data_IF_239430712096
#
_entry.id   IF_239430712096
#
_cell.length_a   1.000
_cell.length_b   1.000
_cell.length_c   1.000
_cell.angle_alpha   90.00
_cell.angle_beta   90.00
_cell.angle_gamma   90.00
#
_symmetry.space_group_name_H-M   'P 1'
#
loop_
_entity.id
_entity.type
_entity.pdbx_description
1 polymer ?
#
# COMPACT_ATOMS: atom_id res chain seq x y z
N UNK A 1 -45.14 5.66 3.82
CA UNK A 1 -43.93 5.68 2.99
C UNK A 1 -44.35 4.37 2.68
N UNK A 2 -44.60 4.19 1.00
CA UNK A 2 -45.31 3.03 0.44
C UNK A 2 -43.99 2.21 -0.05
N UNK A 3 -43.81 1.10 -0.37
CA UNK A 3 -42.96 0.88 -1.12
C UNK A 3 -42.51 1.02 -2.17
N UNK A 4 -44.09 1.31 -2.92
CA UNK A 4 -43.74 1.70 -4.50
C UNK A 4 -43.34 3.50 -4.70
N UNK A 5 -42.83 4.07 -3.63
CA UNK A 5 -41.92 5.11 -3.61
C UNK A 5 -40.30 5.20 -3.51
N UNK A 6 -40.48 3.65 -3.05
CA UNK A 6 -38.48 3.83 -3.03
C UNK A 6 -38.14 2.83 -4.40
N UNK A 7 -39.09 2.05 -4.80
CA UNK A 7 -38.73 1.24 -6.58
C UNK A 7 -37.72 2.10 -7.21
N UNK A 8 -38.21 3.34 -7.63
CA UNK A 8 -37.24 3.62 -8.55
C UNK A 8 -35.95 4.30 -8.12
N UNK A 9 -35.62 4.64 -6.88
CA UNK A 9 -35.04 5.08 -6.11
C UNK A 9 -33.73 3.34 -6.25
N UNK A 10 -33.89 2.47 -6.20
CA UNK A 10 -33.67 1.16 -5.67
C UNK A 10 -33.05 1.03 -7.56
N UNK A 11 -33.76 0.93 -8.02
CA UNK A 11 -33.25 0.90 -9.50
C UNK A 11 -31.83 1.86 -10.15
N UNK A 12 -32.04 2.76 -9.77
CA UNK A 12 -30.79 4.01 -9.25
C UNK A 12 -29.30 3.49 -9.21
N UNK A 13 -30.05 3.22 -7.99
CA UNK A 13 -29.18 3.03 -7.32
C UNK A 13 -28.26 1.41 -7.62
N UNK A 14 -28.47 0.40 -7.96
CA UNK A 14 -28.31 -0.65 -9.11
C UNK A 14 -27.61 -0.10 -9.83
N UNK A 15 -28.56 0.71 -10.60
CA UNK A 15 -27.51 1.47 -12.11
C UNK A 15 -26.55 2.22 -11.69
N UNK A 16 -25.93 2.49 -10.57
CA UNK A 16 -24.82 2.92 -10.29
C UNK A 16 -25.29 4.89 -9.76
N UNK A 17 -26.01 5.04 -10.25
CA UNK A 17 -26.50 6.22 -10.53
C UNK A 17 -26.54 7.45 -8.58
N UNK A 18 -25.64 8.46 -8.46
CA UNK A 18 -25.64 9.07 -7.41
C UNK A 18 -27.44 9.53 -7.46
N UNK A 19 -27.89 9.62 -5.96
CA UNK A 19 -28.93 10.01 -5.32
C UNK A 19 -28.68 11.20 -5.33
N UNK A 20 -30.00 12.12 -5.41
CA UNK A 20 -29.90 13.82 -4.80
C UNK A 20 -30.17 13.91 -3.22
N UNK A 21 -29.85 14.87 -2.87
CA UNK A 21 -30.03 15.03 -1.18
C UNK A 21 -31.16 14.53 -0.64
N UNK A 22 -32.21 14.87 -1.28
CA UNK A 22 -33.82 14.86 -0.84
C UNK A 22 -33.92 13.26 -1.19
N UNK A 23 -33.61 12.27 -1.98
CA UNK A 23 -33.79 11.11 -2.43
C UNK A 23 -33.24 10.57 -1.28
N UNK A 24 -31.67 10.73 -1.26
CA UNK A 24 -30.85 10.34 -0.22
C UNK A 24 -31.78 10.21 1.25
N UNK A 25 -32.00 11.79 1.92
CA UNK A 25 -32.79 11.70 3.07
C UNK A 25 -34.12 10.79 2.95
N UNK A 26 -35.12 10.95 1.72
CA UNK A 26 -35.89 10.12 1.86
C UNK A 26 -35.49 8.26 2.31
N UNK A 27 -34.58 7.73 1.84
CA UNK A 27 -33.98 6.67 1.82
C UNK A 27 -33.78 6.14 3.23
N UNK A 28 -33.04 7.23 4.15
CA UNK A 28 -32.35 7.54 5.18
C UNK A 28 -33.70 7.33 6.23
N UNK A 29 -34.42 7.84 6.14
CA UNK A 29 -36.11 7.85 6.45
C UNK A 29 -36.71 6.70 7.17
N UNK A 30 -36.42 6.29 5.25
CA UNK A 30 -37.24 4.51 5.11
C UNK A 30 -36.55 3.90 6.32
N UNK A 31 -34.87 3.40 6.20
CA UNK A 31 -33.64 2.28 7.08
C UNK A 31 -34.74 3.05 8.27
N UNK A 32 -34.65 4.02 9.14
CA UNK A 32 -35.13 4.67 10.46
C UNK A 32 -36.49 4.05 10.80
N UNK A 33 -37.51 4.30 9.46
CA UNK A 33 -38.90 3.41 10.39
C UNK A 33 -38.94 1.97 10.10
N UNK A 34 -37.82 1.42 9.61
CA UNK A 34 -38.08 0.16 9.25
C UNK A 34 -36.44 -0.33 9.45
N UNK A 35 -35.60 -0.45 10.92
CA UNK A 35 -34.40 -0.74 10.75
C UNK A 35 -33.69 -2.22 10.09
N UNK A 36 -34.91 -2.99 10.12
CA UNK A 36 -34.58 -4.67 9.95
C UNK A 36 -35.26 -5.36 8.59
N UNK A 37 -35.34 -3.84 7.99
CA UNK A 37 -35.68 -4.35 6.42
C UNK A 37 -34.33 -4.11 5.57
N UNK A 38 -33.54 -5.58 5.76
CA UNK A 38 -32.23 -5.55 4.53
C UNK A 38 -32.06 -5.04 3.59
N UNK A 39 -33.11 -5.05 2.57
CA UNK A 39 -32.94 -4.72 0.91
C UNK A 39 -32.62 -2.44 1.41
N UNK A 40 -33.30 -2.19 2.14
CA UNK A 40 -33.63 -0.52 2.13
C UNK A 40 -32.05 -0.37 2.84
N UNK A 41 -31.70 -1.25 3.93
CA UNK A 41 -30.38 -0.91 4.30
C UNK A 41 -29.22 -1.14 3.15
N UNK A 42 -29.22 -2.10 2.62
CA UNK A 42 -28.31 -2.50 1.53
C UNK A 42 -28.44 -1.33 0.66
N UNK A 43 -29.54 -0.71 -0.43
CA UNK A 43 -29.86 -0.03 -0.84
C UNK A 43 -29.47 1.72 -0.20
N UNK A 44 -29.28 2.03 0.78
CA UNK A 44 -28.99 3.49 1.90
C UNK A 44 -27.17 3.11 1.34
N UNK A 45 -26.65 1.72 1.78
CA UNK A 45 -25.09 1.44 1.75
C UNK A 45 -24.78 1.84 0.61
N UNK A 46 -25.43 1.20 -0.48
CA UNK A 46 -24.74 1.09 -1.78
C UNK A 46 -25.52 3.00 -2.23
N UNK A 47 -26.22 3.53 -1.81
CA UNK A 47 -26.19 4.98 -2.38
C UNK A 47 -25.10 5.68 -1.94
N UNK A 48 -24.84 5.39 -1.05
CA UNK A 48 -23.67 6.14 0.07
C UNK A 48 -22.57 5.99 -0.34
N UNK A 49 -21.69 4.76 -1.21
CA UNK A 49 -20.61 4.24 -1.90
C UNK A 49 -20.38 4.76 -3.30
N UNK A 50 -21.73 4.64 -3.83
CA UNK A 50 -21.70 5.38 -5.15
C UNK A 50 -21.72 7.02 -5.04
N UNK A 51 -21.86 7.54 -3.86
CA UNK A 51 -21.94 9.44 -3.82
C UNK A 51 -21.08 9.61 -3.29
N UNK A 52 -19.30 8.36 -3.07
CA UNK A 52 -18.38 8.80 -2.10
C UNK A 52 -18.38 8.75 -0.84
N UNK A 53 -19.64 8.47 -0.32
CA UNK A 53 -19.76 8.60 1.08
C UNK A 53 -19.63 7.25 1.90
N UNK A 54 -18.68 6.37 1.15
CA UNK A 54 -18.22 5.57 2.06
C UNK A 54 -17.70 5.24 3.71
N UNK A 55 -17.19 6.34 4.35
CA UNK A 55 -17.37 6.38 5.52
C UNK A 55 -18.25 6.64 6.40
N UNK A 56 -19.59 7.09 5.43
CA UNK A 56 -21.15 7.03 6.23
C UNK A 56 -21.79 5.74 5.99
N UNK A 57 -21.49 4.63 5.29
CA UNK A 57 -21.82 3.32 4.71
C UNK A 57 -21.35 2.50 5.59
N UNK A 58 -20.19 2.59 6.13
CA UNK A 58 -19.59 1.69 6.62
C UNK A 58 -19.87 1.39 8.46
N UNK A 59 -20.06 2.45 8.79
CA UNK A 59 -20.56 2.13 9.97
C UNK A 59 -22.07 1.43 10.80
N UNK A 60 -22.93 1.91 9.45
CA UNK A 60 -24.23 1.13 9.03
C UNK A 60 -24.31 -0.55 8.76
N UNK A 61 -23.66 -0.98 7.72
CA UNK A 61 -22.87 -2.21 7.39
C UNK A 61 -21.84 -2.95 8.17
N UNK A 62 -21.56 -2.29 9.34
CA UNK A 62 -20.67 -2.97 10.59
C UNK A 62 -21.54 -3.63 11.80
N UNK A 63 -22.44 -2.36 11.89
CA UNK A 63 -23.99 -2.62 12.89
C UNK A 63 -24.62 -4.11 11.98
N UNK A 64 -24.96 -3.75 10.67
CA UNK A 64 -25.93 -5.45 10.14
C UNK A 64 -24.40 -6.21 10.24
N UNK A 65 -23.64 -6.57 9.65
CA UNK A 65 -22.82 -7.97 10.01
C UNK A 65 -22.71 -8.29 11.34
N UNK A 66 -22.88 -7.40 12.62
CA UNK A 66 -22.82 -7.39 14.31
C UNK A 66 -24.18 -8.14 14.55
N UNK A 67 -25.34 -8.01 13.90
CA UNK A 67 -26.48 -8.78 13.87
C UNK A 67 -26.79 -10.06 12.80
N UNK A 68 -26.01 -9.71 11.98
CA UNK A 68 -25.94 -11.16 10.52
C UNK A 68 -24.64 -11.12 10.40
N UNK A 69 -23.58 -11.75 10.91
CA UNK A 69 -22.05 -12.03 10.50
C UNK A 69 -21.63 -12.62 9.20
N UNK A 70 -22.79 -13.11 9.09
CA UNK A 70 -22.81 -14.65 7.96
C UNK A 70 -23.06 -14.32 6.85
N UNK A 71 -24.28 -13.24 6.60
CA UNK A 71 -25.15 -13.17 5.31
C UNK A 71 -24.35 -12.28 4.39
N UNK A 72 -24.61 -13.06 3.22
CA UNK A 72 -23.49 -12.64 1.76
C UNK A 72 -24.04 -11.29 1.47
N UNK A 73 -24.83 -10.35 1.58
CA UNK A 73 -25.17 -9.47 1.02
C UNK A 73 -24.63 -8.52 1.29
N UNK A 74 -24.94 -8.60 3.27
CA UNK A 74 -24.41 -7.41 4.15
C UNK A 74 -22.93 -7.29 3.94
N UNK A 75 -21.70 -9.01 3.84
CA UNK A 75 -20.42 -9.23 3.74
C UNK A 75 -20.09 -8.41 2.47
N UNK A 76 -21.02 -8.23 1.26
CA UNK A 76 -20.41 -8.04 0.13
C UNK A 76 -20.37 -6.42 0.23
N UNK A 77 -21.47 -6.14 0.25
CA UNK A 77 -21.34 -4.49 0.72
C UNK A 77 -20.89 -4.04 1.48
N UNK A 78 -19.71 -4.43 2.90
CA UNK A 78 -19.13 -3.93 3.52
C UNK A 78 -17.47 -3.92 3.06
N UNK A 79 -17.87 -4.88 2.17
CA UNK A 79 -16.27 -4.97 0.64
C UNK A 79 -16.30 -3.87 0.10
N UNK A 80 -17.35 -3.77 -0.63
CA UNK A 80 -17.45 -2.54 -1.62
C UNK A 80 -17.35 -1.58 -0.57
N UNK A 81 -17.63 -0.99 0.47
CA UNK A 81 -17.50 0.41 1.58
C UNK A 81 -16.15 0.23 2.02
N UNK A 82 -15.49 -1.00 2.17
CA UNK A 82 -14.16 -1.26 2.37
C UNK A 82 -13.01 -0.55 1.62
N UNK A 83 -13.69 -0.96 0.04
CA UNK A 83 -12.50 -1.07 -0.68
C UNK A 83 -12.47 0.85 -0.90
N UNK A 84 -13.90 1.08 -1.35
CA UNK A 84 -13.98 2.36 -1.51
C UNK A 84 -12.93 3.74 -0.03
N UNK A 85 -12.75 2.82 0.50
CA UNK A 85 -11.92 3.32 1.80
C UNK A 85 -10.57 2.78 2.01
N UNK A 86 -10.36 2.25 0.65
CA UNK A 86 -9.10 1.24 0.81
C UNK A 86 -8.17 0.80 1.88
N UNK A 87 -9.15 0.33 2.46
CA UNK A 87 -8.99 -1.22 3.26
C UNK A 87 -9.28 -2.43 2.94
N UNK A 88 -8.37 -2.85 2.12
CA UNK A 88 -8.07 -3.79 0.97
C UNK A 88 -8.42 -5.42 1.34
N UNK A 89 -7.56 -5.69 2.43
CA UNK A 89 -7.60 -6.18 3.46
C UNK A 89 -8.39 -7.26 3.65
N UNK A 90 -9.28 -6.15 4.79
CA UNK A 90 -11.05 -6.60 5.60
C UNK A 90 -11.44 -6.82 4.15
N UNK A 91 -11.75 -5.69 2.98
CA UNK A 91 -12.94 -6.12 2.10
C UNK A 91 -12.58 -7.66 1.45
N UNK A 92 -11.26 -7.74 1.29
CA UNK A 92 -10.95 -9.40 0.43
C UNK A 92 -11.42 -10.45 1.36
N UNK A 93 -11.34 -10.14 3.01
CA UNK A 93 -11.96 -11.44 4.10
C UNK A 93 -12.97 -11.54 3.64
N UNK A 94 -13.83 -10.49 3.91
CA UNK A 94 -15.21 -10.03 4.04
C UNK A 94 -15.41 -11.12 2.45
N UNK A 95 -15.45 -10.78 1.15
CA UNK A 95 -15.23 -11.18 -0.49
C UNK A 95 -14.96 -12.71 -0.03
N UNK A 96 -14.03 -13.28 0.33
CA UNK A 96 -13.83 -14.98 0.35
C UNK A 96 -14.70 -15.28 1.57
N UNK A 97 -15.37 -14.66 2.44
CA UNK A 97 -16.09 -15.39 3.37
C UNK A 97 -17.51 -15.35 2.36
N UNK A 98 -17.84 -14.66 1.73
CA UNK A 98 -19.26 -14.64 0.90
C UNK A 98 -18.99 -15.63 -0.14
N UNK A 99 -17.84 -15.92 -0.96
CA UNK A 99 -17.64 -16.60 -2.18
C UNK A 99 -17.36 -18.17 -1.33
N UNK A 100 -17.31 -18.42 0.12
CA UNK A 100 -17.28 -19.87 0.69
C UNK A 100 -18.64 -20.60 0.91
N UNK A 101 -19.56 -19.56 1.05
CA UNK A 101 -20.81 -20.12 1.38
C UNK A 101 -21.93 -19.31 -0.21
N UNK A 102 -21.12 -18.72 -1.40
CA UNK A 102 -21.80 -18.82 -2.43
C UNK A 102 -20.81 -18.37 -3.84
N UNK A 103 -20.18 -19.48 -4.00
CA UNK A 103 -18.95 -19.78 -4.95
C UNK A 103 -19.83 -18.87 -6.57
N UNK A 104 -20.86 -18.48 -6.87
CA UNK A 104 -21.27 -17.68 -8.00
C UNK A 104 -22.02 -16.39 -7.57
N UNK A 105 -21.51 -16.02 -6.35
CA UNK A 105 -22.46 -14.71 -5.97
C UNK A 105 -21.70 -13.77 -7.15
N UNK A 106 -22.26 -13.17 -7.93
CA UNK A 106 -21.63 -12.25 -9.01
C UNK A 106 -21.06 -10.53 -8.38
N UNK A 107 -21.60 -10.13 -7.46
CA UNK A 107 -20.96 -8.94 -7.42
C UNK A 107 -19.65 -9.15 -6.31
N UNK A 108 -19.73 -10.81 -5.42
CA UNK A 108 -18.32 -10.58 -4.62
C UNK A 108 -17.03 -11.16 -5.55
N UNK A 109 -17.36 -12.21 -6.76
CA UNK A 109 -16.62 -12.20 -7.65
C UNK A 109 -16.26 -11.24 -8.51
N UNK A 110 -17.04 -10.32 -8.87
CA UNK A 110 -16.27 -8.82 -9.77
C UNK A 110 -15.94 -8.07 -8.89
N UNK A 111 -16.15 -7.92 -7.26
CA UNK A 111 -15.30 -7.08 -6.21
C UNK A 111 -14.36 -7.59 -5.94
N UNK A 112 -13.89 -8.84 -5.94
CA UNK A 112 -12.59 -9.34 -5.41
C UNK A 112 -11.60 -9.49 -6.75
N UNK A 113 -12.32 -9.60 -8.00
CA UNK A 113 -11.78 -9.46 -9.13
C UNK A 113 -11.00 -7.68 -9.54
N UNK A 114 -11.66 -7.08 -8.92
CA UNK A 114 -11.39 -5.86 -8.98
C UNK A 114 -10.01 -5.34 -8.20
N UNK A 115 -10.39 -5.99 -6.67
CA UNK A 115 -9.67 -6.37 -5.99
C UNK A 115 -7.81 -6.97 -6.25
N UNK A 116 -8.05 -7.77 -7.05
CA UNK A 116 -7.16 -8.72 -7.27
C UNK A 116 -6.51 -8.20 -8.44
N UNK A 117 -7.02 -7.51 -9.38
CA UNK A 117 -6.07 -6.68 -10.20
C UNK A 117 -5.54 -5.35 -9.50
N UNK A 118 -6.16 -4.52 -9.09
CA UNK A 118 -5.18 -3.46 -8.13
C UNK A 118 -3.93 -4.00 -7.05
N UNK A 119 -3.89 -5.44 -6.50
CA UNK A 119 -3.00 -5.82 -6.04
C UNK A 119 -1.59 -7.06 -6.87
N UNK A 120 -1.94 -6.22 -8.49
CA UNK A 120 -0.89 -6.91 -9.59
C UNK A 120 -1.08 -8.22 -9.78
N UNK A 121 -2.13 -9.02 -9.49
CA UNK A 121 -2.96 -10.14 -9.96
C UNK A 121 -3.36 -10.79 -10.84
N UNK A 122 -3.52 -10.08 -12.13
CA UNK A 122 -4.49 -9.82 -13.14
C UNK A 122 -4.72 -11.10 -13.90
N UNK A 123 -3.82 -12.21 -13.62
CA UNK A 123 -4.46 -13.69 -13.35
C UNK A 123 -5.66 -14.24 -12.84
N UNK A 124 -5.34 -13.94 -11.59
CA UNK A 124 -6.89 -14.02 -10.65
C UNK A 124 -7.88 -13.87 -10.80
N UNK A 125 -7.66 -12.09 -11.54
CA UNK A 125 -8.53 -11.38 -11.62
C UNK A 125 -9.21 -11.62 -12.86
N UNK A 126 -9.06 -12.00 -13.87
CA UNK A 126 -9.50 -12.49 -15.18
C UNK A 126 -10.54 -13.91 -14.80
N UNK A 127 -9.61 -14.71 -14.05
CA UNK A 127 -10.66 -15.86 -13.87
C UNK A 127 -11.99 -15.65 -12.66
N UNK A 128 -12.02 -14.48 -12.33
CA UNK A 128 -12.76 -14.53 -11.13
C UNK A 128 -13.86 -13.80 -12.04
N UNK A 129 -13.48 -12.79 -13.04
CA UNK A 129 -14.37 -12.06 -13.69
C UNK A 129 -15.06 -13.05 -15.15
N UNK A 130 -14.31 -13.62 -15.70
CA UNK A 130 -15.27 -15.16 -16.42
C UNK A 130 -15.75 -16.00 -15.97
N UNK A 131 -16.16 -16.14 -14.40
CA UNK A 131 -17.28 -16.48 -13.33
C UNK A 131 -18.39 -15.98 -13.64
N UNK A 132 -17.75 -14.37 -13.26
CA UNK A 132 -18.91 -13.62 -13.30
C UNK A 132 -20.08 -13.64 -14.79
N UNK A 133 -18.74 -13.30 -15.81
CA UNK A 133 -19.68 -13.72 -17.35
C UNK A 133 -19.96 -14.40 -17.75
N UNK A 134 -19.58 -15.72 -17.33
CA UNK A 134 -20.45 -17.13 -17.28
C UNK A 134 -21.80 -17.40 -16.99
N UNK A 135 -21.79 -16.69 -15.86
CA UNK A 135 -23.46 -16.42 -15.00
C UNK A 135 -24.32 -14.89 -15.48
N UNK A 136 -23.78 -13.80 -16.42
CA UNK A 136 -24.37 -12.73 -16.81
C UNK A 136 -23.52 -12.76 -17.82
N UNK A 137 -23.56 -12.54 -19.00
CA UNK A 137 -22.46 -12.33 -20.28
C UNK A 137 -22.69 -10.89 -20.58
N UNK A 138 -24.08 -10.24 -20.12
CA UNK A 138 -23.80 -8.52 -20.49
C UNK A 138 -23.48 -8.02 -19.62
N UNK A 139 -23.17 -8.34 -18.47
CA UNK A 139 -22.38 -7.39 -17.08
C UNK A 139 -21.18 -6.52 -17.62
N UNK A 140 -21.54 -5.35 -17.70
CA UNK A 140 -20.47 -4.68 -18.60
C UNK A 140 -19.08 -4.69 -17.97
N UNK A 141 -19.40 -4.15 -16.22
CA UNK A 141 -18.33 -3.84 -15.27
C UNK A 141 -17.67 -5.17 -15.14
N UNK A 142 -18.03 -6.02 -14.94
CA UNK A 142 -17.33 -7.24 -15.38
C UNK A 142 -16.47 -7.00 -16.65
N UNK A 143 -17.06 -7.33 -17.59
CA UNK A 143 -16.44 -6.93 -19.13
C UNK A 143 -15.53 -6.11 -19.35
N UNK A 144 -15.84 -5.05 -18.42
CA UNK A 144 -14.48 -3.73 -18.56
C UNK A 144 -13.24 -4.49 -17.77
N UNK A 145 -13.23 -4.52 -16.29
CA UNK A 145 -12.44 -5.06 -15.84
C UNK A 145 -11.50 -6.40 -16.31
N UNK A 146 -12.59 -7.02 -17.14
CA UNK A 146 -11.75 -8.40 -17.32
C UNK A 146 -10.74 -8.10 -18.89
N UNK A 147 -11.36 -6.86 -19.31
CA UNK A 147 -10.41 -6.39 -20.67
C UNK A 147 -8.94 -5.60 -20.17
N UNK A 148 -9.15 -4.99 -18.93
CA UNK A 148 -7.93 -4.57 -18.03
C UNK A 148 -6.96 -5.93 -17.94
N UNK A 149 -8.00 -6.10 -16.96
CA UNK A 149 -6.85 -7.36 -16.23
C UNK A 149 -6.66 -8.60 -17.49
N UNK A 150 -6.61 -8.99 -18.90
CA UNK A 150 -6.36 -9.55 -20.07
C UNK A 150 -5.08 -8.67 -20.77
N UNK A 151 -5.27 -7.34 -20.81
CA UNK A 151 -4.52 -6.57 -21.46
C UNK A 151 -3.16 -6.54 -20.40
N UNK A 152 -3.38 -6.25 -18.97
CA UNK A 152 -2.28 -6.40 -17.67
C UNK A 152 -1.58 -8.09 -17.78
N UNK A 153 -2.46 -9.10 -18.30
CA UNK A 153 -1.61 -10.27 -18.84
C UNK A 153 -0.67 -10.40 -19.55
N UNK A 154 -1.02 -9.97 -20.83
CA UNK A 154 -0.73 -10.38 -22.24
C UNK A 154 0.40 -8.63 -22.15
N UNK A 155 0.55 -7.74 -21.54
CA UNK A 155 1.53 -7.39 -21.36
C UNK A 155 2.49 -7.60 -20.44
N UNK A 156 3.94 -7.87 -20.99
CA UNK A 156 4.92 -8.93 -20.65
C UNK A 156 5.46 -8.39 -19.18
N UNK A 157 5.04 -9.69 -18.32
CA UNK A 157 5.02 -9.51 -16.58
C UNK A 157 6.02 -9.07 -16.53
N UNK A 158 6.20 -7.53 -16.09
CA UNK A 158 7.04 -6.71 -15.73
C UNK A 158 7.62 -7.82 -14.23
N UNK A 159 9.11 -7.98 -14.42
CA UNK A 159 10.17 -8.73 -13.17
C UNK A 159 9.75 -8.43 -11.95
N UNK A 160 9.20 -10.12 -11.42
CA UNK A 160 7.96 -10.58 -9.98
C UNK A 160 8.90 -9.20 -9.01
N UNK A 161 7.72 -8.76 -8.52
CA UNK A 161 8.05 -7.63 -7.36
C UNK A 161 8.98 -7.97 -6.69
N UNK A 162 9.98 -7.13 -7.00
CA UNK A 162 11.82 -7.27 -6.41
C UNK A 162 11.12 -7.73 -4.88
N UNK A 163 11.41 -8.87 -4.01
CA UNK A 163 11.99 -9.02 -2.86
C UNK A 163 12.40 -8.24 -1.86
N UNK A 164 12.40 -7.62 -1.02
CA UNK A 164 13.56 -6.89 0.03
C UNK A 164 15.28 -7.92 -0.40
N UNK A 165 15.20 -8.99 -0.10
CA UNK A 165 16.15 -9.82 -0.19
C UNK A 165 16.95 -10.40 -1.65
N UNK A 166 16.21 -9.86 -3.00
CA UNK A 166 16.39 -9.76 -3.69
C UNK A 166 17.07 -8.43 -4.42
N UNK A 167 16.28 -7.18 -3.72
CA UNK A 167 16.67 -6.03 -3.89
C UNK A 167 18.38 -5.76 -3.16
N UNK A 168 18.22 -6.65 -1.97
CA UNK A 168 19.93 -6.38 -1.12
C UNK A 168 20.89 -7.01 -2.30
N UNK A 169 20.48 -8.15 -2.44
CA UNK A 169 21.85 -9.38 -3.85
C UNK A 169 22.06 -8.60 -5.18
N UNK A 170 20.84 -7.88 -5.55
CA UNK A 170 21.29 -7.22 -6.85
C UNK A 170 21.80 -5.71 -6.78
N UNK A 171 21.44 -4.57 -5.60
CA UNK A 171 22.68 -4.01 -4.83
C UNK A 171 23.97 -4.13 -4.86
N UNK A 172 24.08 -5.40 -3.87
CA UNK A 172 25.37 -6.52 -3.70
C UNK A 172 26.26 -6.68 -4.99
N UNK A 173 25.66 -7.18 -5.76
CA UNK A 173 25.73 -7.37 -7.19
C UNK A 173 26.38 -6.21 -8.23
N UNK A 174 25.61 -5.09 -8.06
CA UNK A 174 26.30 -3.40 -8.42
C UNK A 174 27.24 -3.00 -7.86
N UNK A 175 27.12 -3.00 -6.77
CA UNK A 175 28.66 -2.49 -5.81
C UNK A 175 29.42 -3.43 -6.26
N UNK A 176 29.68 -4.38 -6.27
CA UNK A 176 30.37 -5.59 -6.76
C UNK A 176 31.62 -4.88 -7.92
N UNK A 177 30.31 -4.52 -9.28
CA UNK A 177 30.75 -4.80 -10.24
C UNK A 177 31.07 -3.43 -10.81
N UNK A 178 30.97 -2.26 -10.18
CA UNK A 178 31.65 -1.06 -9.39
C UNK A 178 33.10 -1.16 -8.57
N UNK A 179 33.59 -2.09 -8.56
CA UNK A 179 34.14 -2.37 -7.72
C UNK A 179 34.45 -2.14 -6.45
N UNK A 180 32.79 -1.68 -5.51
CA UNK A 180 33.16 -1.03 -4.73
C UNK A 180 32.98 -2.76 -3.00
N UNK A 181 33.89 -2.71 -2.88
CA UNK A 181 34.59 -4.05 -1.48
C UNK A 181 32.88 -3.56 -0.75
N UNK A 182 31.95 -4.78 -0.66
CA UNK A 182 30.72 -4.65 0.51
C UNK A 182 30.99 -5.78 1.37
N UNK A 183 30.06 -5.80 2.30
CA UNK A 183 29.64 -6.87 3.16
C UNK A 183 28.05 -7.08 3.48
N UNK A 184 27.00 -7.80 3.51
CA UNK A 184 26.11 -8.20 4.03
C UNK A 184 25.52 -8.09 5.22
N UNK A 185 24.84 -7.86 6.15
CA UNK A 185 24.58 -8.59 6.99
C UNK A 185 23.07 -8.47 7.30
N UNK A 186 23.00 -9.73 7.19
CA UNK A 186 20.83 -10.21 6.79
C UNK A 186 20.24 -9.97 8.08
N UNK A 187 20.42 -9.99 9.08
CA UNK A 187 19.80 -10.12 10.55
C UNK A 187 19.82 -8.33 11.02
N UNK A 188 20.96 -7.76 10.58
CA UNK A 188 20.51 -6.46 10.73
C UNK A 188 20.48 -5.60 9.68
N UNK A 189 19.37 -6.04 8.81
CA UNK A 189 19.49 -6.18 6.84
C UNK A 189 20.46 -4.52 6.88
N UNK A 190 21.49 -4.65 6.67
CA UNK A 190 22.22 -3.67 6.64
C UNK A 190 23.33 -3.89 5.56
N UNK A 191 23.94 -3.22 4.94
CA UNK A 191 25.30 -3.65 3.59
C UNK A 191 25.90 -2.10 3.80
N UNK A 192 27.01 -2.91 4.16
CA UNK A 192 28.75 -2.37 4.54
C UNK A 192 29.71 -2.28 3.52
N UNK A 193 29.38 -1.01 2.98
CA UNK A 193 30.59 -0.61 1.90
C UNK A 193 31.74 0.31 2.28
N UNK A 194 33.09 -0.50 1.45
CA UNK A 194 34.38 0.37 1.79
C UNK A 194 34.53 1.05 0.81
N UNK A 195 34.89 2.25 0.67
CA UNK A 195 34.66 3.71 0.16
C UNK A 195 36.62 3.78 -0.18
N UNK A 196 37.21 3.17 0.95
CA UNK A 196 38.75 3.48 0.73
C UNK A 196 39.45 2.72 2.65
N UNK A 197 40.29 2.78 2.67
CA UNK A 197 41.10 1.86 3.89
C UNK A 197 40.47 2.70 5.00
N UNK A 198 40.36 2.19 5.74
CA UNK A 198 39.33 2.80 7.41
C UNK A 198 37.94 3.64 7.13
N UNK A 199 37.51 3.50 5.86
CA UNK A 199 36.13 4.07 5.52
C UNK A 199 35.25 3.44 5.26
N UNK A 200 34.44 3.22 5.56
CA UNK A 200 33.13 2.28 5.06
C UNK A 200 32.24 3.25 5.48
N UNK A 201 30.87 3.01 4.73
CA UNK A 201 29.74 3.67 4.59
C UNK A 201 28.15 2.08 5.00
N UNK A 202 27.46 2.57 5.93
CA UNK A 202 26.67 1.35 6.15
C UNK A 202 25.58 2.33 5.59
N UNK A 203 24.69 1.23 4.77
CA UNK A 203 23.46 1.41 4.50
C UNK A 203 22.09 0.62 5.10
N UNK A 204 21.08 1.16 5.66
CA UNK A 204 20.26 0.04 5.80
C UNK A 204 19.47 -0.13 4.57
N UNK A 205 19.44 -1.53 4.31
CA UNK A 205 18.07 -2.04 3.54
C UNK A 205 17.17 -2.03 3.68
N UNK A 206 16.55 -1.79 4.74
CA UNK A 206 15.06 -1.31 4.97
C UNK A 206 14.42 0.04 4.39
N UNK A 207 15.47 1.04 4.46
CA UNK A 207 15.31 2.14 4.28
C UNK A 207 15.24 2.48 2.69
N UNK A 208 16.54 2.12 2.20
CA UNK A 208 16.87 1.98 0.82
C UNK A 208 15.64 1.35 0.02
N UNK A 209 14.94 0.24 0.29
CA UNK A 209 13.85 -0.71 0.16
C UNK A 209 12.57 0.57 0.26
N UNK A 210 12.37 1.04 0.87
CA UNK A 210 11.01 1.90 1.35
C UNK A 210 11.58 3.19 -0.08
N UNK A 211 12.81 3.71 0.00
CA UNK A 211 12.34 4.51 -1.23
C UNK A 211 12.93 4.25 -2.83
N UNK A 212 13.24 3.19 -2.94
CA UNK A 212 13.19 2.35 -3.93
C UNK A 212 11.71 1.76 -4.56
N UNK A 213 11.17 1.76 -3.74
CA UNK A 213 9.48 1.30 -3.97
C UNK A 213 9.06 2.23 -4.76
N UNK A 214 9.15 3.88 -3.99
CA UNK A 214 8.44 5.16 -4.25
C UNK A 214 9.39 5.99 -5.58
N UNK A 215 10.30 5.29 -5.99
CA UNK A 215 10.79 5.78 -7.07
C UNK A 215 10.04 5.50 -8.45
N UNK A 216 9.47 6.44 -9.11
CA UNK A 216 8.55 6.11 -10.50
C UNK A 216 9.53 5.65 -11.75
N UNK A 217 10.74 6.17 -11.43
CA UNK A 217 11.80 5.44 -12.49
C UNK A 217 12.10 3.76 -11.87
N UNK A 218 11.96 3.45 -10.88
CA UNK A 218 11.56 2.22 -10.76
C UNK A 218 13.23 2.00 -10.21
N UNK A 219 13.11 0.51 -9.48
CA UNK A 219 14.76 0.31 -8.39
C UNK A 219 15.67 -0.28 -9.30
N UNK A 220 16.27 -0.58 -10.38
CA UNK A 220 17.02 -0.75 -11.04
C UNK A 220 17.64 0.24 -10.96
N UNK A 221 17.07 2.06 -11.10
CA UNK A 221 17.64 2.77 -11.99
C UNK A 221 18.03 3.50 -10.41
N UNK A 222 17.55 3.43 -9.56
CA UNK A 222 17.16 3.64 -8.17
C UNK A 222 18.62 2.61 -7.62
N UNK A 223 19.43 1.67 -7.56
CA UNK A 223 20.11 1.47 -7.89
C UNK A 223 21.64 1.70 -8.63
N UNK A 224 21.45 1.97 -9.83
CA UNK A 224 22.41 2.58 -10.84
C UNK A 224 23.00 4.22 -10.01
N UNK A 225 21.90 4.91 -9.53
CA UNK A 225 21.82 6.31 -9.46
C UNK A 225 22.91 6.20 -7.71
N UNK A 226 22.23 5.54 -7.14
CA UNK A 226 23.18 5.23 -5.77
C UNK A 226 24.45 4.39 -5.68
N UNK A 227 24.84 3.69 -6.50
CA UNK A 227 26.23 3.34 -6.74
C UNK A 227 26.97 4.30 -7.65
N UNK A 228 26.28 4.84 -8.51
CA UNK A 228 26.98 5.88 -9.04
C UNK A 228 27.49 7.19 -7.81
N UNK A 229 26.35 7.48 -7.17
CA UNK A 229 27.04 8.57 -5.83
C UNK A 229 28.00 7.98 -4.95
N UNK A 230 28.19 6.23 -5.18
CA UNK A 230 28.78 5.43 -3.92
C UNK A 230 30.44 5.84 -4.36
N UNK A 231 30.06 5.80 -5.58
CA UNK A 231 31.24 5.63 -6.82
C UNK A 231 32.51 6.71 -6.89
N UNK A 232 31.30 7.91 -6.74
CA UNK A 232 31.75 9.73 -6.70
C UNK A 232 32.43 9.65 -5.47
N UNK A 233 32.07 9.01 -4.31
CA UNK A 233 32.65 9.13 -3.28
C UNK A 233 33.87 8.74 -2.60
N UNK A 234 34.10 7.58 -3.34
CA UNK A 234 35.50 6.48 -3.64
C UNK A 234 36.63 7.73 -4.09
N UNK A 235 35.88 8.62 -5.13
CA UNK A 235 37.13 9.09 -6.14
C UNK A 235 37.21 10.59 -5.73
N UNK A 236 36.68 10.94 -4.76
CA UNK A 236 36.43 12.24 -4.33
C UNK A 236 37.40 12.51 -2.84
N UNK A 237 38.27 14.17 -3.31
CA UNK A 237 39.40 14.11 -2.06
C UNK A 237 38.91 14.10 -0.76
N UNK A 238 40.39 13.82 -0.08
CA UNK A 238 40.09 14.25 1.63
C UNK A 238 39.22 14.61 2.28
N UNK A 239 38.55 13.81 3.26
CA UNK A 239 37.90 14.41 4.42
C UNK A 239 39.10 15.07 5.05
N UNK A 240 39.18 16.62 5.58
CA UNK A 240 39.96 16.57 6.01
C UNK A 240 40.37 15.99 7.60
N UNK A 241 41.57 16.23 7.62
CA UNK A 241 42.05 15.73 9.07
C UNK A 241 41.26 15.95 10.28
N UNK A 242 40.97 15.24 11.56
CA UNK A 242 40.06 15.61 12.88
C UNK A 242 40.79 17.17 13.41
N UNK A 243 41.75 17.74 13.37
CA UNK A 243 42.45 18.95 13.87
C UNK A 243 41.75 19.66 13.30
N UNK A 244 41.70 19.79 12.16
CA UNK A 244 41.36 20.82 10.81
C UNK A 244 39.49 21.30 11.12
N UNK A 245 39.12 19.99 11.38
CA UNK A 245 37.44 20.05 11.81
C UNK A 245 36.94 20.30 13.24
N UNK A 246 38.26 19.74 14.27
CA UNK A 246 38.04 20.27 15.63
C UNK A 246 37.62 21.41 16.66
N UNK A 247 37.95 22.83 15.67
CA UNK A 247 37.54 23.71 16.25
C UNK A 247 36.07 24.24 15.47
N UNK A 248 35.41 23.58 14.35
CA UNK A 248 34.03 23.95 14.07
C UNK A 248 33.25 22.50 14.93
N UNK A 249 33.54 21.82 15.24
CA UNK A 249 33.00 21.01 16.17
C UNK A 249 33.19 21.37 17.63
N UNK A 250 31.74 22.14 18.12
CA UNK A 250 31.48 22.23 19.82
C UNK A 250 31.10 20.97 20.29
N UNK A 251 32.09 21.06 21.47
CA UNK A 251 31.57 20.36 22.31
C UNK A 251 30.79 20.37 23.44
N UNK A 252 30.26 19.21 23.13
CA UNK A 252 28.56 19.09 23.88
C UNK A 252 29.03 18.40 25.21
N UNK A 253 28.90 19.02 26.19
CA UNK A 253 28.63 18.32 27.49
C UNK A 253 27.14 18.45 28.00
N UNK A 254 27.26 16.87 28.29
CA UNK A 254 26.45 15.96 28.66
C UNK A 254 25.80 15.30 29.71
N UNK A 255 24.87 15.16 30.32
CA UNK A 255 24.82 14.35 31.88
C UNK A 255 25.25 13.05 31.54
N UNK A 256 25.58 12.05 32.54
CA UNK A 256 25.49 10.71 32.41
C UNK A 256 24.21 10.34 31.90
N UNK A 257 23.19 10.72 31.90
CA UNK A 257 21.92 10.68 31.68
C UNK A 257 20.78 11.07 30.83
N UNK A 258 22.05 12.44 30.29
CA UNK A 258 21.68 12.30 29.20
C UNK A 258 22.04 10.93 27.98
N UNK A 259 22.76 10.23 28.20
CA UNK A 259 22.62 8.85 27.83
C UNK A 259 21.49 8.15 27.72
N UNK A 260 20.55 8.14 28.51
CA UNK A 260 19.20 7.61 27.86
C UNK A 260 17.95 8.36 27.74
N UNK A 261 18.29 9.40 26.90
CA UNK A 261 17.29 10.42 26.24
C UNK A 261 17.57 11.04 25.21
N UNK A 262 16.72 10.94 24.51
CA UNK A 262 16.96 11.56 22.92
C UNK A 262 17.33 10.99 21.48
N UNK A 263 17.30 10.20 20.75
CA UNK A 263 17.28 9.72 19.24
C UNK A 263 16.01 9.92 18.50
N UNK A 264 16.24 10.22 17.12
CA UNK A 264 16.85 9.62 15.94
C UNK A 264 18.12 10.37 15.32
N UNK A 265 19.30 10.05 15.30
CA UNK A 265 20.27 10.72 14.19
C UNK A 265 20.22 12.49 13.34
N UNK A 266 21.32 12.30 14.12
CA UNK A 266 22.01 14.13 13.64
C UNK A 266 22.23 13.68 11.88
N UNK A 267 21.82 14.71 11.04
CA UNK A 267 22.38 14.28 9.59
C UNK A 267 22.98 15.54 9.37
N UNK A 268 23.91 15.40 8.15
CA UNK A 268 24.38 16.48 7.41
C UNK A 268 24.53 16.03 5.57
N UNK A 269 24.49 17.10 4.75
CA UNK A 269 25.25 16.77 3.61
C UNK A 269 26.60 16.51 3.52
N UNK A 270 26.23 14.63 2.73
CA UNK A 270 27.14 14.34 1.29
C UNK A 270 27.85 14.68 0.60
N UNK A 271 29.16 14.69 0.07
CA UNK A 271 28.94 15.05 -1.42
C UNK A 271 27.99 13.88 -2.23
N UNK A 272 27.87 14.49 -3.54
CA UNK A 272 27.36 13.93 -4.94
C UNK A 272 25.49 13.79 -3.92
N UNK A 273 24.97 14.76 -3.34
CA UNK A 273 23.50 14.43 -2.67
C UNK A 273 23.07 13.19 -2.27
N UNK A 274 24.42 13.07 -1.41
CA UNK A 274 23.70 12.06 -0.04
C UNK A 274 23.67 12.80 1.14
N UNK A 275 22.78 12.31 2.33
CA UNK A 275 23.14 12.66 3.92
C UNK A 275 24.54 11.63 4.70
N UNK A 276 25.34 12.15 5.70
CA UNK A 276 25.63 11.87 6.12
C UNK A 276 24.83 11.41 7.14
N UNK A 277 24.40 10.30 8.09
CA UNK A 277 23.27 9.58 8.70
C UNK A 277 23.96 9.53 10.26
N UNK A 278 24.34 10.40 11.23
CA UNK A 278 25.22 10.16 12.45
C UNK A 278 24.20 9.46 13.42
N UNK A 279 24.02 8.66 13.29
CA UNK A 279 23.46 7.65 14.71
C UNK A 279 23.87 8.35 15.60
N UNK A 280 22.66 9.43 15.93
CA UNK A 280 22.68 9.74 17.15
C UNK A 280 21.76 9.01 17.93
N UNK A 281 21.82 7.51 18.11
CA UNK A 281 21.32 6.61 18.48
C UNK A 281 20.85 7.08 20.07
N UNK A 282 19.45 6.45 20.52
CA UNK A 282 18.97 7.16 21.71
C UNK A 282 19.63 6.70 22.70
N UNK A 283 20.25 7.51 24.01
CA UNK A 283 21.53 8.28 23.59
C UNK A 283 22.76 7.68 23.99
N UNK A 284 22.41 6.36 24.63
CA UNK A 284 23.42 5.89 25.58
C UNK A 284 24.51 5.69 25.14
N UNK A 285 24.74 5.49 23.64
CA UNK A 285 25.79 4.28 22.77
C UNK A 285 25.98 5.69 21.49
N UNK A 286 27.40 5.86 21.82
CA UNK A 286 27.76 6.14 20.18
C UNK A 286 28.90 4.98 19.50
N UNK A 287 29.00 4.26 18.97
CA UNK A 287 29.96 3.60 18.00
C UNK A 287 29.64 3.34 16.88
N UNK A 288 30.51 3.29 15.93
CA UNK A 288 31.72 4.06 15.19
C UNK A 288 31.20 4.46 13.91
#
# INVERSE_FOLDING_TARGET
MNERTLEPLVARVEAGAPLSPRELEQLELAVQARPGNLDWLLCLAHALVNSERAAQALPLLERAAASRPDEPLILTARARALSALERYAEAERDLRTTLAKSPGHADALRALGLLRLRAGAPREAAELLRGVLAADPLDETARAVLAEAEAATDAEPGPPALSKSDFARELQTSLTECGLKSRVDLEASLIVVALAPRREVRLSVTALWASAQSERRGHAWFIEDLVGRLTRMKATDRVPPFEQVRERIFPALRPKSFLARAGPVLQSEAPAGLLWLFALDHPDFVSY
#
